data_IF_893075868861
#
_entry.id   IF_893075868861
#
_cell.length_a   1.000
_cell.length_b   1.000
_cell.length_c   1.000
_cell.angle_alpha   90.00
_cell.angle_beta   90.00
_cell.angle_gamma   90.00
#
_symmetry.space_group_name_H-M   'P 1'
#
loop_
_entity.id
_entity.type
_entity.pdbx_description
1 polymer ?
#
# COMPACT_ATOMS: atom_id res chain seq x y z
N UNK A 1 -12.94 25.61 -14.80
CA UNK A 1 -13.94 24.25 -14.09
C UNK A 1 -13.43 23.33 -13.81
N UNK A 2 -12.84 22.86 -12.04
CA UNK A 2 -12.34 21.38 -12.14
C UNK A 2 -13.80 20.84 -11.20
N UNK A 3 -12.57 19.54 -11.16
CA UNK A 3 -13.64 18.06 -10.60
C UNK A 3 -13.49 18.54 -8.98
N UNK A 4 -12.74 19.06 -8.15
CA UNK A 4 -12.42 18.84 -7.10
C UNK A 4 -13.68 19.87 -6.20
N UNK A 5 -14.19 20.74 -6.68
CA UNK A 5 -15.21 21.70 -6.46
C UNK A 5 -16.87 21.53 -6.03
N UNK A 6 -16.65 20.03 -6.74
CA UNK A 6 -18.17 19.00 -6.96
C UNK A 6 -19.27 19.92 -8.00
N UNK A 7 -18.44 21.10 -8.72
CA UNK A 7 -19.42 21.35 -9.48
C UNK A 7 -19.76 21.09 -10.96
N UNK A 8 -18.75 19.30 -10.92
CA UNK A 8 -19.08 18.29 -11.96
C UNK A 8 -18.90 17.14 -11.77
N UNK A 9 -18.98 16.65 -12.72
CA UNK A 9 -18.63 14.65 -12.35
C UNK A 9 -17.59 14.68 -13.56
N UNK A 10 -16.73 13.86 -13.37
CA UNK A 10 -15.74 13.01 -14.35
C UNK A 10 -16.03 12.64 -15.30
N UNK A 11 -16.03 13.13 -16.61
CA UNK A 11 -16.39 12.09 -17.70
C UNK A 11 -15.89 10.96 -17.59
N UNK A 12 -16.06 10.33 -19.24
CA UNK A 12 -15.31 8.69 -18.97
C UNK A 12 -13.52 9.37 -19.64
N UNK A 13 -13.32 10.63 -20.43
CA UNK A 13 -11.96 10.90 -20.94
C UNK A 13 -11.22 10.83 -19.07
N UNK A 14 -11.80 11.65 -18.59
CA UNK A 14 -11.17 12.30 -17.13
C UNK A 14 -11.11 10.73 -16.25
N UNK A 15 -12.06 9.99 -16.29
CA UNK A 15 -11.75 8.77 -15.39
C UNK A 15 -10.95 7.79 -16.14
N UNK A 16 -10.54 8.16 -17.44
CA UNK A 16 -9.57 7.02 -18.04
C UNK A 16 -7.93 7.58 -17.38
N UNK A 17 -7.98 8.87 -17.60
CA UNK A 17 -6.87 9.30 -17.27
C UNK A 17 -6.42 9.34 -15.58
N UNK A 18 -7.67 9.39 -14.90
CA UNK A 18 -7.36 8.95 -13.32
C UNK A 18 -6.74 7.56 -13.14
N UNK A 19 -7.16 6.99 -14.10
CA UNK A 19 -7.06 4.93 -14.83
C UNK A 19 -5.27 5.13 -14.72
N UNK A 20 -4.91 5.91 -15.79
CA UNK A 20 -3.59 5.81 -16.43
C UNK A 20 -2.26 6.18 -15.62
N UNK A 21 -3.21 7.51 -15.07
CA UNK A 21 -2.32 8.51 -14.30
C UNK A 21 -1.99 8.21 -12.91
N UNK A 22 -2.99 7.94 -12.21
CA UNK A 22 -2.96 7.16 -10.83
C UNK A 22 -2.74 6.03 -10.52
N UNK A 23 -3.11 5.14 -11.45
CA UNK A 23 -3.20 3.49 -11.39
C UNK A 23 -4.58 3.11 -10.46
N UNK A 24 -5.33 4.21 -10.74
CA UNK A 24 -6.61 4.40 -9.53
C UNK A 24 -7.62 2.95 -10.30
N UNK A 25 -7.88 2.38 -9.93
CA UNK A 25 -9.04 1.84 -9.62
C UNK A 25 -10.59 2.28 -10.07
N UNK A 26 -11.19 2.53 -11.39
CA UNK A 26 -12.64 3.23 -11.62
C UNK A 26 -13.55 2.00 -10.72
N UNK A 27 -13.30 1.15 -10.74
CA UNK A 27 -14.88 0.40 -9.88
C UNK A 27 -14.69 1.05 -8.60
N UNK A 28 -13.56 1.16 -7.90
CA UNK A 28 -13.01 1.18 -6.41
C UNK A 28 -13.77 3.03 -6.55
N UNK A 29 -13.11 3.64 -7.23
CA UNK A 29 -13.27 5.03 -7.14
C UNK A 29 -15.07 5.16 -6.91
N UNK A 30 -15.75 4.82 -8.09
CA UNK A 30 -17.53 4.75 -8.32
C UNK A 30 -18.43 4.25 -7.52
N UNK A 31 -17.53 3.05 -6.40
CA UNK A 31 -18.46 1.80 -5.45
C UNK A 31 -18.16 1.87 -4.55
N UNK A 32 -16.86 1.81 -4.19
CA UNK A 32 -15.85 2.12 -2.89
C UNK A 32 -15.27 0.07 -2.88
N UNK A 33 -15.90 0.21 -3.66
CA UNK A 33 -15.27 -2.22 -3.75
C UNK A 33 -14.63 -2.40 -4.26
N UNK A 34 -13.55 -3.23 -3.56
CA UNK A 34 -12.85 -3.69 -4.65
C UNK A 34 -11.69 -2.88 -4.10
N UNK A 35 -10.19 -3.39 -4.77
CA UNK A 35 -8.79 -2.99 -4.78
C UNK A 35 -8.70 -0.95 -5.18
N UNK A 36 -8.22 -0.40 -4.62
CA UNK A 36 -7.86 0.91 -4.89
C UNK A 36 -6.99 1.07 -6.07
N UNK A 37 -5.27 0.72 -5.86
CA UNK A 37 -4.75 1.09 -7.02
C UNK A 37 -4.58 -0.51 -7.38
N UNK A 38 -4.40 -0.22 -8.59
CA UNK A 38 -4.04 -1.40 -9.56
C UNK A 38 -2.44 -1.81 -9.07
N UNK A 39 -2.23 -2.80 -8.87
CA UNK A 39 -1.65 -3.30 -7.56
C UNK A 39 -0.01 -3.34 -8.62
N UNK A 40 1.04 -2.32 -8.84
CA UNK A 40 2.14 -2.31 -8.85
C UNK A 40 2.83 -2.80 -7.78
N UNK A 41 2.59 -3.76 -7.26
CA UNK A 41 2.90 -4.37 -6.33
C UNK A 41 4.49 -4.89 -6.27
N UNK A 42 5.42 -3.73 -6.19
CA UNK A 42 6.93 -4.54 -6.80
C UNK A 42 7.41 -4.74 -5.33
N UNK A 43 6.57 -5.43 -4.35
CA UNK A 43 6.55 -5.90 -3.18
C UNK A 43 5.17 -6.76 -2.83
N UNK A 44 5.29 -8.53 -3.35
CA UNK A 44 4.12 -9.28 -2.75
C UNK A 44 3.26 -8.79 -2.00
N UNK A 45 1.89 -9.47 -2.20
CA UNK A 45 0.80 -8.94 -1.14
C UNK A 45 1.29 -9.72 0.64
N UNK A 46 1.17 -9.22 1.20
CA UNK A 46 1.78 -9.14 2.48
C UNK A 46 0.81 -10.73 2.65
N UNK A 47 1.34 -11.62 3.02
CA UNK A 47 0.76 -12.49 3.49
C UNK A 47 0.43 -12.55 4.64
N UNK A 48 -0.74 -13.72 5.45
CA UNK A 48 -1.19 -13.57 6.35
C UNK A 48 -0.25 -14.02 7.48
N UNK A 49 0.81 -15.18 7.48
CA UNK A 49 2.17 -14.80 7.98
C UNK A 49 3.12 -13.90 8.35
N UNK A 50 3.13 -12.82 7.08
CA UNK A 50 3.94 -11.78 7.22
C UNK A 50 3.02 -10.72 8.11
N UNK A 51 1.97 -11.18 8.05
CA UNK A 51 1.32 -9.76 8.74
C UNK A 51 1.20 -10.32 10.40
N UNK A 52 1.27 -11.31 10.50
CA UNK A 52 1.30 -11.87 12.00
C UNK A 52 2.85 -12.07 12.84
N UNK A 53 3.76 -11.89 12.05
CA UNK A 53 4.89 -11.75 11.68
C UNK A 53 5.22 -10.29 12.57
N UNK A 54 4.55 -9.25 11.41
CA UNK A 54 4.50 -8.10 11.93
C UNK A 54 3.72 -7.17 13.17
N UNK A 55 2.68 -7.98 13.57
CA UNK A 55 2.07 -7.85 14.52
C UNK A 55 2.90 -8.17 15.83
N UNK A 56 3.43 -9.35 16.32
CA UNK A 56 4.30 -10.18 16.69
C UNK A 56 6.00 -9.50 17.35
N UNK A 57 6.10 -8.64 16.46
CA UNK A 57 7.16 -7.86 16.65
C UNK A 57 6.98 -6.35 17.10
N UNK A 58 5.62 -6.03 16.89
CA UNK A 58 5.54 -5.00 17.62
C UNK A 58 5.18 -5.01 18.85
N UNK A 59 4.62 -6.07 19.38
CA UNK A 59 3.96 -6.34 20.78
C UNK A 59 5.21 -6.76 21.52
N UNK A 60 6.54 -6.87 21.06
CA UNK A 60 7.62 -7.69 21.62
C UNK A 60 8.25 -6.64 22.31
N UNK A 61 9.03 -7.08 23.68
CA UNK A 61 9.46 -6.67 24.41
C UNK A 61 11.03 -5.36 23.80
N UNK A 62 11.30 -4.52 23.90
CA UNK A 62 12.31 -3.48 23.86
C UNK A 62 13.76 -4.39 23.33
N UNK A 63 14.22 -5.04 24.94
CA UNK A 63 15.36 -5.28 24.52
C UNK A 63 15.59 -6.53 23.63
N UNK A 64 13.97 -7.53 23.44
CA UNK A 64 14.15 -8.35 22.34
C UNK A 64 14.41 -7.98 21.09
N UNK A 65 13.39 -6.87 20.68
CA UNK A 65 13.88 -5.69 19.52
C UNK A 65 15.35 -5.32 19.22
N UNK A 66 15.96 -4.69 20.08
CA UNK A 66 17.01 -4.19 20.14
C UNK A 66 17.84 -5.43 19.38
N UNK A 67 18.02 -6.40 19.80
CA UNK A 67 18.62 -7.90 19.96
C UNK A 67 18.35 -8.49 18.27
N UNK A 68 17.02 -7.72 17.72
CA UNK A 68 16.99 -8.35 16.05
C UNK A 68 17.10 -7.21 15.53
N UNK A 69 17.29 -6.56 16.25
CA UNK A 69 18.00 -4.56 15.01
C UNK A 69 19.67 -5.04 14.82
N UNK A 70 20.19 -5.55 15.62
CA UNK A 70 21.54 -6.11 15.60
C UNK A 70 21.68 -7.11 14.49
N UNK A 71 21.15 -8.25 14.70
CA UNK A 71 20.89 -9.66 13.97
C UNK A 71 20.66 -8.97 12.77
N UNK A 72 19.54 -8.16 12.34
CA UNK A 72 19.62 -7.36 10.65
C UNK A 72 20.59 -7.01 10.31
N UNK A 73 21.00 -5.52 10.74
CA UNK A 73 22.28 -4.93 11.01
C UNK A 73 23.35 -5.75 10.77
N UNK A 74 23.60 -6.79 10.98
CA UNK A 74 24.87 -7.74 10.67
C UNK A 74 24.47 -8.83 9.46
N UNK A 75 22.86 -9.27 8.90
CA UNK A 75 22.58 -9.43 7.56
C UNK A 75 22.96 -8.85 6.51
N UNK A 76 22.24 -7.27 6.77
CA UNK A 76 22.72 -5.98 5.58
C UNK A 76 24.20 -5.92 5.25
N UNK A 77 25.48 -6.15 6.31
CA UNK A 77 26.32 -6.08 6.29
C UNK A 77 27.29 -7.43 5.55
N UNK A 78 26.57 -8.13 5.82
CA UNK A 78 27.08 -9.81 4.49
C UNK A 78 26.05 -9.81 3.68
N UNK A 79 25.35 -9.10 2.78
CA UNK A 79 24.98 -9.05 1.67
C UNK A 79 25.33 -7.84 0.61
#
# INVERSE_FOLDING_TARGET
MNYLNERRDPNQDALVKIYNGLEISITWLLTGNGVMFQATTLGGTILPQEEKLIADYRTLLKNLKDTFSILFDEFDKCR
#
